data_IF_576659290672
#
_entry.id   IF_576659290672
#
_cell.length_a   1.000
_cell.length_b   1.000
_cell.length_c   1.000
_cell.angle_alpha   90.00
_cell.angle_beta   90.00
_cell.angle_gamma   90.00
#
_symmetry.space_group_name_H-M   'P 1'
#
loop_
_entity.id
_entity.type
_entity.pdbx_description
1 polymer ?
#
# COMPACT_ATOMS: atom_id res chain seq x y z
N UNK A 1 6.32 -19.00 13.94
CA UNK A 1 5.18 -18.52 14.24
C UNK A 1 5.06 -17.77 15.22
N UNK A 2 5.19 -16.62 15.52
CA UNK A 2 4.92 -15.50 16.69
C UNK A 2 3.80 -15.32 17.64
N UNK A 3 2.73 -16.19 16.64
CA UNK A 3 0.98 -15.46 17.00
C UNK A 3 0.75 -14.75 16.81
N UNK A 4 1.44 -13.74 15.88
CA UNK A 4 0.37 -12.54 15.49
C UNK A 4 -0.85 -12.73 14.75
N UNK A 5 -1.59 -11.64 15.19
CA UNK A 5 -3.11 -11.70 14.10
C UNK A 5 -3.59 -11.05 13.52
N UNK A 6 -2.71 -9.87 13.29
CA UNK A 6 -2.39 -8.69 12.39
C UNK A 6 -1.00 -8.36 12.18
N UNK A 7 -1.04 -6.98 11.10
CA UNK A 7 0.35 -6.72 10.81
C UNK A 7 0.11 -4.98 10.57
N UNK A 8 1.20 -4.18 10.71
CA UNK A 8 1.07 -2.77 10.45
C UNK A 8 2.32 -3.03 9.76
N UNK A 9 2.47 -2.64 8.71
CA UNK A 9 2.93 -2.29 7.64
C UNK A 9 3.55 -0.79 7.52
N UNK A 10 4.61 -0.39 7.67
CA UNK A 10 5.12 1.20 7.69
C UNK A 10 5.92 1.71 6.49
N UNK A 11 5.34 2.24 5.69
CA UNK A 11 5.70 2.85 4.34
C UNK A 11 6.11 4.42 4.66
N UNK A 12 5.98 5.11 5.75
CA UNK A 12 6.21 6.51 5.76
C UNK A 12 7.64 6.62 5.94
N UNK A 13 7.87 7.84 5.25
CA UNK A 13 9.08 8.36 4.39
C UNK A 13 9.86 7.46 3.23
N UNK A 14 9.28 6.77 3.04
CA UNK A 14 9.84 5.24 2.16
C UNK A 14 9.72 6.29 0.29
N UNK A 15 10.92 6.46 0.13
CA UNK A 15 10.88 7.03 -1.31
C UNK A 15 10.76 6.10 -2.70
N UNK A 16 10.43 4.94 -1.99
CA UNK A 16 10.20 3.94 -2.87
C UNK A 16 11.80 3.09 -3.48
N UNK A 17 11.55 2.44 -4.76
CA UNK A 17 12.71 1.95 -4.94
C UNK A 17 12.68 0.87 -6.49
N UNK A 18 12.85 -0.50 -6.86
CA UNK A 18 12.51 -1.00 -7.68
C UNK A 18 10.95 -1.63 -7.86
N UNK A 19 10.96 -0.97 -9.28
CA UNK A 19 9.47 -1.95 -9.37
C UNK A 19 8.94 -2.83 -9.11
N UNK A 20 10.27 -4.57 -9.40
CA UNK A 20 9.73 -5.58 -8.83
C UNK A 20 9.48 -5.29 -7.97
N UNK A 21 10.49 -4.88 -7.05
CA UNK A 21 10.58 -5.60 -5.24
C UNK A 21 8.95 -5.06 -4.88
N UNK A 22 8.61 -3.78 -5.43
CA UNK A 22 6.93 -3.57 -5.00
C UNK A 22 5.96 -4.60 -5.43
N UNK A 23 6.26 -5.07 -6.71
CA UNK A 23 5.11 -6.02 -7.28
C UNK A 23 5.11 -7.71 -6.22
N UNK A 24 6.22 -7.98 -5.89
CA UNK A 24 6.93 -9.26 -5.15
C UNK A 24 6.23 -9.18 -3.60
N UNK A 25 6.58 -7.80 -3.41
CA UNK A 25 6.06 -7.35 -1.35
C UNK A 25 4.50 -7.74 -1.46
N UNK A 26 4.31 -7.40 -3.01
CA UNK A 26 2.54 -6.94 -3.12
C UNK A 26 2.17 -8.91 -3.27
N UNK A 27 2.45 -9.24 -3.85
CA UNK A 27 2.12 -10.84 -3.92
C UNK A 27 2.70 -11.89 -2.61
N UNK A 28 3.25 -11.05 -1.94
CA UNK A 28 3.14 -11.50 -0.48
C UNK A 28 1.74 -11.58 0.09
N UNK A 29 0.85 -10.70 0.07
CA UNK A 29 0.03 -10.01 0.44
C UNK A 29 -1.59 -10.65 0.19
N UNK A 30 -0.79 -10.77 -1.28
CA UNK A 30 -2.53 -10.61 -2.30
C UNK A 30 -2.47 -11.95 -2.97
N UNK A 31 -3.47 -12.97 -2.89
CA UNK A 31 -3.78 -14.27 -4.14
C UNK A 31 -4.30 -13.51 -5.41
N UNK A 32 -5.00 -12.71 -5.43
CA UNK A 32 -5.54 -12.14 -6.68
C UNK A 32 -5.32 -10.73 -7.06
N UNK A 33 -6.20 -10.00 -8.18
CA UNK A 33 -6.25 -8.82 -8.39
C UNK A 33 -4.94 -8.23 -9.29
N UNK A 34 -5.15 -7.12 -9.91
CA UNK A 34 -4.29 -6.31 -9.98
C UNK A 34 -3.45 -5.49 -9.21
N UNK A 35 -2.12 -5.27 -9.87
CA UNK A 35 -0.80 -4.89 -8.64
C UNK A 35 -0.75 -3.26 -9.21
N UNK A 36 -0.53 -3.16 -10.60
CA UNK A 36 0.15 -2.02 -11.13
C UNK A 36 -0.51 -2.20 -12.36
N UNK A 37 -0.46 -1.00 -13.09
CA UNK A 37 -0.22 -1.30 -14.69
C UNK A 37 0.14 -0.14 -15.24
N UNK A 38 0.78 -0.04 -16.77
CA UNK A 38 1.69 1.63 -17.17
C UNK A 38 0.59 1.43 -18.26
N UNK A 39 0.60 3.07 -18.89
CA UNK A 39 -0.12 3.64 -19.56
C UNK A 39 0.91 4.54 -20.76
N UNK A 40 1.13 3.83 -21.52
CA UNK A 40 1.70 5.04 -22.75
C UNK A 40 1.23 5.78 -23.49
N UNK A 41 1.69 6.41 -24.46
CA UNK A 41 0.50 6.84 -25.45
C UNK A 41 -0.34 6.33 -26.34
N UNK A 42 -0.11 5.17 -26.24
CA UNK A 42 -1.08 3.73 -27.60
C UNK A 42 -1.45 3.24 -26.42
N UNK A 43 -1.71 3.61 -25.24
CA UNK A 43 -2.84 2.52 -24.00
C UNK A 43 -1.96 1.93 -22.97
N UNK A 44 -3.05 1.21 -22.33
CA UNK A 44 -2.63 -0.01 -21.40
C UNK A 44 -1.38 -1.01 -22.18
N UNK A 45 -0.02 -0.60 -21.03
CA UNK A 45 0.45 -1.77 -21.68
C UNK A 45 0.79 -2.87 -20.62
N UNK A 46 1.88 -2.99 -19.80
CA UNK A 46 1.91 -3.79 -18.77
C UNK A 46 1.32 -3.58 -18.06
N UNK A 47 0.38 -4.65 -17.54
CA UNK A 47 -0.19 -5.26 -16.43
C UNK A 47 0.02 -6.35 -15.30
N UNK A 48 0.45 -5.93 -14.14
CA UNK A 48 1.14 -6.77 -13.28
C UNK A 48 0.26 -7.19 -12.43
N UNK A 49 0.07 -8.90 -12.18
CA UNK A 49 -1.11 -9.23 -11.00
C UNK A 49 -0.50 -10.16 -10.24
N UNK A 50 -1.36 -9.95 -9.26
CA UNK A 50 -0.90 -11.13 -7.89
C UNK A 50 -0.81 -12.71 -8.52
N UNK A 51 -0.18 -13.77 -8.02
CA UNK A 51 0.00 -15.00 -8.71
C UNK A 51 -0.13 -15.74 -7.26
N UNK A 52 -1.43 -15.80 -6.51
CA UNK A 52 -2.27 -17.01 -5.25
C UNK A 52 -0.98 -17.58 -4.81
N UNK A 53 0.50 -16.25 -4.33
CA UNK A 53 1.00 -16.77 -3.34
C UNK A 53 1.16 -15.87 -1.72
N UNK A 54 -0.10 -15.41 -1.61
CA UNK A 54 -0.36 -14.46 0.11
C UNK A 54 0.45 -15.83 1.15
N UNK A 55 1.24 -15.06 1.56
CA UNK A 55 1.15 -15.81 2.70
C UNK A 55 0.75 -15.98 4.11
N UNK A 56 -0.57 -15.00 3.97
CA UNK A 56 -1.13 -14.72 5.33
C UNK A 56 -2.54 -13.94 4.69
N UNK A 57 -3.50 -13.99 5.31
CA UNK A 57 -4.81 -13.43 4.95
C UNK A 57 -4.95 -12.48 5.95
N UNK A 58 -4.43 -12.24 7.06
CA UNK A 58 -4.88 -11.89 8.48
C UNK A 58 -4.48 -10.49 8.01
N UNK A 59 -5.59 -9.69 9.11
CA UNK A 59 -5.64 -8.19 8.71
C UNK A 59 -4.76 -7.34 8.96
N UNK A 60 -3.97 -6.20 8.11
CA UNK A 60 -3.06 -5.58 7.83
C UNK A 60 -3.99 -3.99 7.50
N UNK A 61 -2.95 -3.05 8.07
CA UNK A 61 -3.20 -1.63 7.74
C UNK A 61 -1.70 -1.06 7.62
N UNK A 62 -1.53 -0.43 6.50
CA UNK A 62 -0.42 0.23 6.40
C UNK A 62 -0.46 1.83 6.33
N UNK A 63 0.65 2.27 6.70
CA UNK A 63 0.91 3.90 7.50
C UNK A 63 1.79 4.42 6.13
N UNK A 64 1.06 5.28 5.58
CA UNK A 64 1.68 6.41 4.27
C UNK A 64 1.93 7.62 5.07
N UNK A 65 2.63 8.75 4.39
CA UNK A 65 3.00 10.00 4.21
C UNK A 65 3.15 10.71 3.07
N UNK A 66 3.30 11.44 3.49
CA UNK A 66 3.84 12.50 1.88
C UNK A 66 5.45 12.59 1.55
N UNK A 67 6.03 11.46 2.49
CA UNK A 67 7.72 10.86 2.11
C UNK A 67 7.24 9.31 1.08
N UNK A 68 5.70 9.13 1.15
CA UNK A 68 6.01 7.74 0.45
C UNK A 68 5.62 7.92 -0.80
N UNK A 69 6.39 7.43 -1.65
CA UNK A 69 6.39 7.57 -3.11
C UNK A 69 7.05 6.41 -4.43
N UNK A 70 6.59 6.52 -5.16
CA UNK A 70 7.26 5.64 -6.61
C UNK A 70 6.23 4.25 -6.15
N UNK A 71 7.25 3.12 -5.60
CA UNK A 71 7.38 2.05 -5.28
C UNK A 71 6.63 1.50 -4.23
N UNK A 72 6.72 2.46 -3.69
CA UNK A 72 5.95 2.70 -2.06
C UNK A 72 4.13 2.90 -2.51
N UNK A 73 4.29 3.59 -3.26
CA UNK A 73 2.88 4.47 -3.86
C UNK A 73 2.13 3.26 -4.65
N UNK A 74 2.74 2.30 -5.34
CA UNK A 74 2.53 1.32 -5.97
C UNK A 74 1.95 0.30 -5.33
N UNK A 75 2.85 0.06 -3.95
CA UNK A 75 2.29 -1.14 -2.76
C UNK A 75 1.57 -1.00 -2.23
N UNK A 76 1.28 0.42 -1.51
CA UNK A 76 -0.21 0.96 -1.18
C UNK A 76 -1.21 0.82 -1.66
N UNK A 77 -1.01 1.55 -3.20
CA UNK A 77 -2.42 1.45 -3.96
C UNK A 77 -2.89 -0.03 -4.51
N UNK A 78 -1.91 -0.57 -4.05
CA UNK A 78 -2.63 -2.33 -4.78
C UNK A 78 -2.85 -2.54 -3.85
N UNK A 79 -2.51 -2.63 -2.47
CA UNK A 79 -3.35 -3.20 -1.28
C UNK A 79 -4.75 -2.66 -0.43
N UNK A 80 -4.47 -1.70 -0.83
CA UNK A 80 -5.78 -0.54 -0.91
C UNK A 80 -7.27 -1.04 -1.50
N UNK A 81 -7.15 -0.51 -2.82
CA UNK A 81 -7.95 -0.96 -3.88
C UNK A 81 -8.30 -2.62 -4.16
N UNK A 82 -7.19 -3.46 -3.71
CA UNK A 82 -7.55 -4.78 -3.69
C UNK A 82 -8.42 -4.79 -2.22
N UNK A 83 -8.66 -4.44 -1.51
CA UNK A 83 -9.00 -4.35 -0.02
C UNK A 83 -8.69 -4.95 0.47
N UNK A 84 -7.34 -5.15 0.55
CA UNK A 84 -6.21 -6.01 1.61
C UNK A 84 -5.62 -5.14 2.70
N UNK A 85 -5.70 -4.10 2.58
CA UNK A 85 -5.72 -2.83 3.98
C UNK A 85 -6.02 -1.63 3.76
N UNK A 86 -6.27 -1.50 5.14
CA UNK A 86 -6.69 0.20 5.19
C UNK A 86 -5.57 1.05 4.93
N UNK A 87 -5.28 1.92 4.58
CA UNK A 87 -4.15 2.89 4.53
C UNK A 87 -4.53 3.74 5.66
N UNK A 88 -3.25 4.18 6.29
CA UNK A 88 -3.78 5.22 7.87
C UNK A 88 -2.70 5.99 7.22
N UNK A 89 -2.61 7.65 7.50
CA UNK A 89 -1.68 8.61 7.31
C UNK A 89 -2.17 9.81 6.85
N UNK A 90 -1.30 10.10 5.80
CA UNK A 90 -1.61 11.30 5.44
C UNK A 90 -1.11 11.05 3.36
N UNK A 91 -1.86 11.86 2.78
CA UNK A 91 -1.63 11.49 1.28
C UNK A 91 0.11 11.33 1.29
N UNK A 92 -0.18 10.44 -0.03
CA UNK A 92 1.69 10.13 -0.43
C UNK A 92 1.80 11.11 -1.92
N UNK A 93 3.28 11.34 -1.42
CA UNK A 93 3.98 12.33 -3.08
C UNK A 93 3.26 12.21 -4.30
N UNK A 94 3.10 11.23 -4.77
CA UNK A 94 2.69 11.48 -6.62
C UNK A 94 3.23 11.02 -7.62
N UNK A 95 4.53 10.22 -7.09
CA UNK A 95 6.00 9.92 -8.42
C UNK A 95 5.40 8.80 -9.03
N UNK A 96 4.51 8.65 -10.14
CA UNK A 96 3.54 8.02 -10.88
C UNK A 96 4.43 7.82 -12.07
N UNK A 97 5.44 8.42 -12.85
CA UNK A 97 6.34 8.22 -13.84
C UNK A 97 7.05 7.07 -14.42
N UNK A 98 7.21 6.34 -15.39
CA UNK A 98 8.16 5.75 -15.87
C UNK A 98 9.03 6.53 -16.79
N UNK A 99 10.13 6.62 -16.81
CA UNK A 99 11.71 6.88 -16.76
C UNK A 99 12.63 6.24 -17.56
N UNK A 100 12.73 6.66 -19.01
CA UNK A 100 13.98 5.64 -19.26
C UNK A 100 14.88 6.78 -19.71
N UNK A 101 16.63 6.35 -19.15
CA UNK A 101 17.72 7.16 -19.13
C UNK A 101 17.99 6.88 -21.13
N UNK A 102 18.65 7.73 -21.52
CA UNK A 102 19.59 7.32 -22.43
C UNK A 102 20.45 8.31 -22.42
N UNK A 103 21.46 7.47 -23.08
CA UNK A 103 23.02 8.19 -22.99
C UNK A 103 22.99 8.74 -24.57
N UNK A 104 23.60 10.17 -24.31
CA UNK A 104 23.87 10.79 -25.47
C UNK A 104 25.52 10.76 -26.31
N UNK A 105 25.55 10.85 -27.35
CA UNK A 105 26.70 10.84 -27.88
C UNK A 105 28.37 11.52 -27.77
N UNK A 106 27.94 12.45 -26.91
CA UNK A 106 28.79 13.64 -25.76
C UNK A 106 29.03 13.21 -24.87
N UNK A 107 28.61 11.80 -24.31
CA UNK A 107 28.62 11.17 -23.21
C UNK A 107 27.81 11.60 -21.73
N UNK A 108 26.88 12.65 -21.95
CA UNK A 108 26.07 13.38 -21.30
C UNK A 108 24.18 12.15 -21.35
N UNK A 109 23.52 12.17 -20.42
CA UNK A 109 22.31 11.85 -20.39
C UNK A 109 21.08 12.25 -20.56
N UNK A 110 20.27 12.03 -20.62
CA UNK A 110 18.70 12.56 -20.89
C UNK A 110 18.22 11.53 -20.80
N UNK A 111 16.81 11.85 -19.40
CA UNK A 111 15.42 11.14 -18.83
C UNK A 111 14.78 11.55 -19.80
N UNK A 112 13.98 10.44 -20.33
CA UNK A 112 12.61 10.58 -21.22
C UNK A 112 11.40 9.96 -20.57
N UNK A 113 10.54 10.62 -19.94
CA UNK A 113 9.18 10.26 -19.86
C UNK A 113 8.58 9.17 -21.13
N UNK A 114 8.54 7.39 -20.54
CA UNK A 114 8.15 6.60 -21.55
C UNK A 114 6.75 5.98 -20.93
N UNK A 115 6.02 6.37 -19.85
CA UNK A 115 4.94 6.14 -19.25
C UNK A 115 4.17 6.08 -17.79
N UNK A 116 3.29 5.76 -17.47
CA UNK A 116 3.11 6.35 -16.32
C UNK A 116 2.05 5.02 -15.40
N UNK A 117 2.64 4.91 -14.34
CA UNK A 117 1.54 4.39 -13.25
C UNK A 117 0.07 4.34 -13.16
N UNK A 118 -0.77 3.45 -13.06
CA UNK A 118 -1.94 3.25 -12.47
C UNK A 118 -1.80 2.32 -11.36
N UNK A 119 -3.09 2.65 -10.55
CA UNK A 119 -3.54 1.73 -9.62
C UNK A 119 -4.41 0.57 -10.05
N UNK A 120 -4.52 -0.40 -9.30
CA UNK A 120 -5.45 -1.17 -10.28
C UNK A 120 -6.85 -1.03 -10.69
N UNK A 121 -7.62 0.33 -10.04
CA UNK A 121 -8.46 0.84 -10.65
C UNK A 121 -8.22 1.71 -11.65
N UNK A 122 -7.43 1.89 -12.12
CA UNK A 122 -6.79 2.67 -13.11
C UNK A 122 -6.73 4.49 -12.77
N UNK A 123 -6.31 4.88 -11.47
CA UNK A 123 -5.69 5.90 -10.89
C UNK A 123 -4.40 6.15 -11.45
N UNK A 124 -4.48 7.31 -12.44
CA UNK A 124 -3.02 8.29 -12.23
C UNK A 124 -1.90 7.80 -10.98
N UNK A 125 -0.89 8.01 -10.53
CA UNK A 125 0.12 7.70 -9.15
C UNK A 125 -0.20 9.07 -9.43
N UNK A 126 0.54 10.05 -10.68
CA UNK A 126 1.87 10.98 -10.79
C UNK A 126 0.64 12.67 -10.26
N UNK A 127 0.96 12.74 -9.98
CA UNK A 127 0.54 14.42 -9.23
C UNK A 127 -0.52 13.73 -8.06
N UNK A 128 -0.91 13.08 -8.25
CA UNK A 128 -2.50 12.61 -7.46
C UNK A 128 -1.96 11.68 -5.96
N UNK A 129 -0.95 10.99 -6.14
CA UNK A 129 -0.73 10.35 -4.88
C UNK A 129 -1.66 9.49 -4.24
N UNK A 130 -1.75 8.78 -3.44
CA UNK A 130 -2.06 7.44 -2.69
C UNK A 130 -2.95 8.60 -1.43
N UNK A 131 -4.69 8.49 -1.65
CA UNK A 131 -5.27 8.81 -0.45
C UNK A 131 -5.30 7.81 0.74
N UNK A 132 -4.86 8.47 2.11
CA UNK A 132 -5.50 7.33 2.95
C UNK A 132 -6.63 7.21 3.32
N UNK A 133 -7.27 5.97 3.89
CA UNK A 133 -8.90 5.67 4.49
C UNK A 133 -8.63 6.35 5.75
N UNK A 134 -8.10 6.23 6.35
CA UNK A 134 -8.12 7.10 7.80
C UNK A 134 -6.98 8.23 7.64
N UNK A 135 -6.93 9.06 8.10
CA UNK A 135 -6.44 10.35 7.77
C UNK A 135 -5.83 10.34 9.73
N UNK A 136 -4.03 10.55 9.46
CA UNK A 136 -3.70 10.78 10.69
C UNK A 136 -2.43 11.71 10.05
N UNK A 137 -2.48 12.69 10.53
CA UNK A 137 -1.64 13.79 10.56
C UNK A 137 -0.54 13.73 11.78
N UNK A 138 0.53 14.19 12.07
CA UNK A 138 1.11 14.59 13.24
C UNK A 138 1.22 16.39 13.06
N UNK A 139 0.69 16.63 14.38
CA UNK A 139 0.81 17.89 14.27
C UNK A 139 2.31 18.58 14.50
N UNK A 140 2.55 19.94 14.18
CA UNK A 140 3.68 20.93 13.68
C UNK A 140 4.75 20.62 15.24
N UNK A 141 4.02 20.34 16.50
CA UNK A 141 4.63 19.97 17.77
C UNK A 141 4.90 18.87 17.45
N UNK A 142 3.95 17.80 17.40
CA UNK A 142 5.20 16.10 17.58
C UNK A 142 6.08 15.80 16.28
N UNK A 143 5.95 16.30 15.01
CA UNK A 143 6.64 16.44 14.21
C UNK A 143 8.19 16.99 14.77
N UNK A 144 8.33 18.03 15.39
CA UNK A 144 9.49 18.70 16.12
C UNK A 144 10.11 17.93 17.09
N UNK A 145 8.97 17.27 17.82
CA UNK A 145 9.56 16.48 19.23
C UNK A 145 9.66 15.12 18.98
N UNK A 146 9.48 14.28 18.10
CA UNK A 146 9.54 13.17 17.19
C UNK A 146 11.09 12.52 16.92
N UNK A 147 10.90 11.65 17.56
CA UNK A 147 12.42 10.51 17.80
C UNK A 147 12.48 9.27 16.84
N UNK A 148 13.37 8.83 16.35
CA UNK A 148 13.02 7.73 15.69
C UNK A 148 12.79 6.90 17.02
N UNK A 149 13.35 6.34 17.75
CA UNK A 149 13.22 5.81 19.16
C UNK A 149 11.79 5.58 19.22
N UNK A 150 11.09 6.53 18.80
CA UNK A 150 9.49 6.44 19.21
C UNK A 150 8.91 5.73 18.09
N UNK A 151 9.48 5.46 16.58
CA UNK A 151 8.65 4.91 15.88
C UNK A 151 8.24 3.71 16.24
N UNK A 152 6.82 3.54 15.52
CA UNK A 152 6.03 1.90 16.19
C UNK A 152 6.02 1.75 17.48
N UNK A 153 5.54 2.53 18.28
CA UNK A 153 5.59 2.86 19.92
C UNK A 153 4.44 3.10 20.01
N UNK A 154 4.18 3.36 21.30
CA UNK A 154 2.74 4.25 21.66
C UNK A 154 2.93 6.27 22.17
N UNK A 155 3.94 6.27 21.97
CA UNK A 155 4.53 7.50 21.34
C UNK A 155 4.50 8.30 20.40
N UNK A 156 3.76 7.13 19.57
CA UNK A 156 3.96 7.61 18.00
C UNK A 156 2.06 7.68 17.62
N UNK A 157 1.89 8.43 17.26
CA UNK A 157 0.63 9.12 17.55
C UNK A 157 -0.17 8.28 16.22
N UNK A 158 0.26 8.27 14.88
CA UNK A 158 -0.37 8.01 13.79
C UNK A 158 0.06 6.60 13.92
N UNK A 159 0.96 5.68 14.13
CA UNK A 159 1.17 4.36 14.74
C UNK A 159 -0.17 3.68 15.64
N UNK A 160 -0.42 4.75 16.88
CA UNK A 160 -1.78 4.68 17.48
C UNK A 160 -3.06 4.66 17.04
N UNK A 161 -2.98 5.30 15.68
CA UNK A 161 -4.32 5.38 14.95
C UNK A 161 -4.14 3.86 14.11
N UNK A 162 -3.02 3.76 13.46
CA UNK A 162 -2.98 2.27 12.87
C UNK A 162 -3.27 1.10 13.26
N UNK A 163 -2.57 0.79 14.79
CA UNK A 163 -3.05 -0.15 15.91
C UNK A 163 -4.73 -0.10 16.31
N UNK A 164 -5.13 1.01 16.65
CA UNK A 164 -6.92 1.20 16.79
C UNK A 164 -7.87 0.71 15.62
N UNK A 165 -6.53 0.80 14.39
CA UNK A 165 -7.77 0.77 13.26
C UNK A 165 -7.62 -0.70 12.92
N UNK A 166 -6.37 -1.32 13.18
CA UNK A 166 -6.22 -2.59 12.78
C UNK A 166 -6.91 -3.40 14.25
N UNK A 167 -7.30 -3.26 15.56
CA UNK A 167 -7.98 -3.53 16.31
C UNK A 167 -9.57 -4.11 16.13
N UNK A 168 -10.01 -2.72 15.26
CA UNK A 168 -11.31 -2.72 14.87
C UNK A 168 -11.55 -3.69 13.49
N UNK A 169 -10.63 -3.93 12.81
CA UNK A 169 -10.66 -4.57 11.76
C UNK A 169 -10.94 -6.38 12.78
N UNK A 170 -9.88 -6.45 13.49
CA UNK A 170 -10.00 -7.81 13.94
C UNK A 170 -11.45 -7.59 14.95
N UNK A 171 -11.87 -7.18 15.28
CA UNK A 171 -13.09 -7.30 16.31
C UNK A 171 -14.09 -7.44 15.47
N UNK A 172 -14.49 -6.96 13.93
CA UNK A 172 -15.22 -7.01 13.06
C UNK A 172 -15.03 -8.33 12.50
N UNK A 173 -14.22 -8.83 11.91
CA UNK A 173 -13.94 -10.42 11.87
C UNK A 173 -14.31 -11.38 12.68
N UNK A 174 -13.87 -11.20 14.38
CA UNK A 174 -14.33 -12.25 15.17
C UNK A 174 -15.88 -12.29 15.00
N UNK A 175 -16.30 -10.82 15.16
CA UNK A 175 -18.16 -10.48 15.22
C UNK A 175 -18.76 -11.50 13.97
N UNK A 176 -18.22 -11.42 12.89
CA UNK A 176 -18.87 -11.81 11.49
C UNK A 176 -18.58 -13.13 11.80
N UNK A 177 -17.81 -13.33 12.21
CA UNK A 177 -17.49 -15.47 12.67
C UNK A 177 -18.12 -15.71 13.75
N UNK A 178 -18.80 -15.21 14.75
CA UNK A 178 -19.73 -15.42 15.64
C UNK A 178 -21.30 -14.81 15.39
N UNK A 179 -21.54 -14.45 14.19
CA UNK A 179 -22.88 -14.66 14.14
C UNK A 179 -24.02 -16.13 14.03
N UNK A 180 -24.47 -16.34 14.85
CA UNK A 180 -24.91 -17.78 15.07
C UNK A 180 -26.21 -17.98 13.99
N UNK A 181 -26.17 -18.66 12.57
CA UNK A 181 -26.71 -18.55 11.58
C UNK A 181 -26.26 -18.87 10.47
N UNK A 182 -25.06 -18.92 10.34
CA UNK A 182 -24.79 -19.36 8.75
C UNK A 182 -23.84 -21.02 9.15
N UNK A 183 -24.27 -21.93 10.06
CA UNK A 183 -24.13 -23.38 10.12
C UNK A 183 -25.27 -23.70 9.33
N UNK A 184 -25.47 -24.40 8.10
CA UNK A 184 -25.75 -25.55 7.49
C UNK A 184 -27.47 -25.52 6.78
N UNK A 185 -27.92 -24.76 5.61
CA UNK A 185 -28.86 -25.08 5.36
C UNK A 185 -28.68 -25.89 4.14
N UNK A 186 -27.45 -26.85 4.15
CA UNK A 186 -27.70 -28.00 2.66
C UNK A 186 -27.21 -29.60 3.18
N UNK A 187 -27.85 -29.58 4.14
CA UNK A 187 -27.55 -31.33 5.09
C UNK A 187 -29.15 -31.06 5.05
N UNK A 188 -30.05 -30.84 4.28
CA UNK A 188 -31.45 -31.71 4.89
C UNK A 188 -32.32 -31.35 3.22
N UNK A 189 -31.89 -32.19 2.30
CA UNK A 189 -32.68 -32.36 1.56
C UNK A 189 -32.02 -34.08 0.23
#
# INVERSE_FOLDING_TARGET
EQGAQGYVLDLRSNPGGLLEASIDIARQWLNEGTIVSTRTREGIRDVRRATGSAITDKPMVVLIDQGSASASEILSGALQENKRAQLVGQKTFGKGLVQAVRGLSDGSGMTVTIAKYLTPNGTDIHKNGIKPDVEAAMSEKEMRDFKIENLGTSKDSQYRVAETTLIKVLTMQKNEAYRPGSANLEAAL
#
